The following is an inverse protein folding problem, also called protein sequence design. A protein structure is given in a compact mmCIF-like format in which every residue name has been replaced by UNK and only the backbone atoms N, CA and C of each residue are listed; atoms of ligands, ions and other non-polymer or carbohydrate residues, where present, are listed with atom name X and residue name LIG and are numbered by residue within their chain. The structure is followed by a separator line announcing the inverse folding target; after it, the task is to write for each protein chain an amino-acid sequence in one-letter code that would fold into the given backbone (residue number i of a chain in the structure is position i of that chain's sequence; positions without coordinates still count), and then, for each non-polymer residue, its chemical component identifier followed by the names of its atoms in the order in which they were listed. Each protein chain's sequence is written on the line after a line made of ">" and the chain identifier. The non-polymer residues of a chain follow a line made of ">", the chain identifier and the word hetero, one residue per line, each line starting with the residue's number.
data_IF_779858346506
#
_entry.id   IF_779858346506
#
_cell.length_a   1.000
_cell.length_b   1.000
_cell.length_c   1.000
_cell.angle_alpha   90.00
_cell.angle_beta   90.00
_cell.angle_gamma   90.00
#
_symmetry.space_group_name_H-M   'P 1'
#
loop_
_entity.id
_entity.type
_entity.pdbx_description
1 polymer ?
#
# COMPACT_ATOMS: atom_id res chain seq x y z
N UNK A 1 13.63 5.55 16.19
CA UNK A 1 12.73 4.89 15.25
C UNK A 1 12.38 5.45 14.17
N UNK A 2 13.17 4.93 13.18
CA UNK A 2 12.59 5.70 11.63
C UNK A 2 11.83 5.55 10.07
N UNK A 3 10.56 5.55 11.16
CA UNK A 3 9.24 5.20 9.66
C UNK A 3 10.08 6.72 9.04
N UNK A 4 10.28 7.76 9.10
CA UNK A 4 10.26 8.82 8.59
C UNK A 4 11.39 8.52 7.29
N UNK A 5 12.45 7.53 7.72
CA UNK A 5 13.40 7.03 6.98
C UNK A 5 12.76 5.93 6.06
N UNK A 6 11.46 5.45 6.17
CA UNK A 6 11.20 4.61 5.45
C UNK A 6 10.19 5.12 4.23
N UNK A 7 10.27 6.92 4.39
CA UNK A 7 9.39 7.76 3.18
C UNK A 7 7.93 7.37 3.42
N UNK A 8 7.33 6.45 4.15
CA UNK A 8 5.98 6.43 4.29
C UNK A 8 5.22 7.35 5.16
N UNK A 9 4.04 7.61 4.75
CA UNK A 9 2.99 8.37 5.77
C UNK A 9 2.67 7.64 6.49
N UNK A 10 2.04 8.43 8.24
CA UNK A 10 1.16 7.62 8.65
C UNK A 10 1.78 7.98 10.19
N UNK A 11 1.49 7.82 11.12
CA UNK A 11 1.49 7.97 12.88
C UNK A 11 2.78 7.16 13.52
N UNK A 12 3.71 7.61 14.20
CA UNK A 12 4.72 6.81 14.89
C UNK A 12 4.07 7.01 16.64
N UNK A 13 3.87 5.82 17.42
CA UNK A 13 3.86 6.18 18.54
C UNK A 13 4.77 5.11 18.92
N UNK A 14 5.25 6.12 20.19
CA UNK A 14 6.10 5.31 21.17
C UNK A 14 5.67 4.31 21.89
N UNK A 15 5.41 2.87 22.70
CA UNK A 15 5.05 2.36 23.21
C UNK A 15 5.45 2.44 24.64
N UNK A 16 6.64 2.81 24.95
CA UNK A 16 7.46 3.27 26.16
C UNK A 16 7.79 1.47 26.79
N UNK A 17 8.02 0.72 25.80
CA UNK A 17 8.38 -0.93 26.18
C UNK A 17 9.60 -1.17 25.45
N UNK A 18 9.99 0.02 24.33
CA UNK A 18 11.22 0.00 23.75
C UNK A 18 10.45 -0.68 22.06
N UNK A 19 9.44 -0.94 22.13
CA UNK A 19 8.28 -0.73 20.79
C UNK A 19 8.14 0.41 20.45
N UNK A 20 7.79 0.77 19.52
CA UNK A 20 6.62 1.64 18.65
C UNK A 20 5.90 0.91 17.89
N UNK A 21 4.29 1.72 17.68
CA UNK A 21 3.16 1.57 16.51
C UNK A 21 3.33 2.42 15.84
N UNK A 22 3.70 2.18 14.01
CA UNK A 22 3.19 2.91 13.13
C UNK A 22 1.99 2.57 12.41
N UNK A 23 1.44 3.57 12.77
CA UNK A 23 -0.17 3.36 11.80
C UNK A 23 -0.49 4.28 10.02
N UNK A 24 0.12 3.26 9.33
CA UNK A 24 0.00 3.92 7.97
C UNK A 24 -1.33 4.71 7.35
N UNK A 25 -1.04 6.03 6.75
CA UNK A 25 -2.44 6.59 6.37
C UNK A 25 -3.12 5.30 5.56
N UNK A 26 -4.71 5.26 5.49
CA UNK A 26 -5.13 4.72 4.86
C UNK A 26 -5.17 4.65 3.33
N UNK A 27 -4.66 3.16 2.92
CA UNK A 27 -4.63 3.10 1.59
C UNK A 27 -6.41 2.55 1.06
N UNK A 28 -6.71 3.46 -0.09
CA UNK A 28 -7.79 3.00 -0.90
C UNK A 28 -7.54 2.52 -2.43
N UNK A 29 -8.62 1.80 -2.77
CA UNK A 29 -8.13 1.68 -4.83
C UNK A 29 -7.99 3.28 -5.45
N UNK A 30 -7.49 2.93 -6.04
CA UNK A 30 -6.81 4.14 -6.84
C UNK A 30 -6.21 4.90 -6.38
N UNK A 31 -5.42 4.93 -5.21
CA UNK A 31 -4.56 5.85 -4.75
C UNK A 31 -3.56 5.35 -4.96
N UNK A 32 -2.42 6.32 -4.83
CA UNK A 32 -0.97 6.27 -4.95
C UNK A 32 -0.08 6.49 -4.12
N UNK A 33 0.84 5.58 -3.89
CA UNK A 33 1.40 5.78 -2.64
C UNK A 33 2.89 5.05 -3.04
N UNK A 34 4.06 5.69 -2.51
CA UNK A 34 5.27 5.52 -2.79
C UNK A 34 6.10 4.52 -1.51
N UNK A 35 6.69 3.88 -1.81
CA UNK A 35 7.46 2.64 -0.89
C UNK A 35 8.96 2.29 -1.31
N UNK A 36 9.39 2.76 -0.46
CA UNK A 36 11.19 2.24 -1.03
C UNK A 36 11.72 3.14 -2.19
N UNK A 37 11.25 4.41 -2.56
CA UNK A 37 11.16 5.17 -3.53
C UNK A 37 10.48 4.67 -4.53
N UNK A 38 9.70 3.49 -4.83
CA UNK A 38 9.16 3.09 -6.09
C UNK A 38 7.70 3.83 -5.66
N UNK A 39 6.85 4.51 -6.44
CA UNK A 39 5.39 4.66 -6.94
C UNK A 39 4.38 3.50 -7.15
N UNK A 40 3.45 3.10 -6.34
CA UNK A 40 2.58 2.20 -6.84
C UNK A 40 1.03 2.74 -6.82
N UNK A 41 0.66 1.96 -7.24
CA UNK A 41 -0.98 2.60 -7.63
C UNK A 41 -1.83 1.44 -7.08
N UNK A 42 -2.55 1.45 -5.94
CA UNK A 42 -3.69 0.65 -5.39
C UNK A 42 -4.63 0.04 -6.38
N UNK A 43 -4.67 -0.94 -6.83
CA UNK A 43 -5.51 -1.99 -7.44
C UNK A 43 -6.92 -2.50 -6.59
N UNK A 44 -7.85 -3.24 -6.85
CA UNK A 44 -8.45 -3.87 -5.75
C UNK A 44 -9.39 -4.58 -6.83
N UNK A 45 -10.61 -5.57 -6.03
CA UNK A 45 -11.52 -6.20 -6.61
C UNK A 45 -12.57 -5.47 -7.19
N UNK A 46 -13.78 -5.80 -7.61
CA UNK A 46 -15.05 -5.34 -8.13
C UNK A 46 -15.57 -4.40 -6.89
N UNK A 47 -15.73 -4.82 -5.57
CA UNK A 47 -16.34 -4.64 -4.17
C UNK A 47 -15.11 -2.87 -4.10
N UNK A 48 -14.02 -2.88 -4.11
CA UNK A 48 -12.75 -2.10 -3.49
C UNK A 48 -12.95 -1.12 -4.71
N UNK A 49 -13.42 -1.31 -6.13
CA UNK A 49 -13.71 -0.44 -7.28
C UNK A 49 -15.27 0.48 -6.55
N UNK A 50 -16.39 -0.53 -6.50
CA UNK A 50 -17.69 0.14 -5.75
C UNK A 50 -17.35 1.50 -4.77
N UNK A 51 -16.41 0.30 -3.48
CA UNK A 51 -16.23 1.15 -2.11
C UNK A 51 -15.79 2.61 -2.82
N UNK A 52 -14.40 2.62 -3.73
CA UNK A 52 -13.50 3.99 -4.38
C UNK A 52 -14.26 4.73 -5.05
N UNK A 53 -15.33 4.75 -5.56
CA UNK A 53 -16.55 5.46 -6.38
C UNK A 53 -17.56 6.05 -5.56
N UNK A 54 -18.07 5.37 -4.28
CA UNK A 54 -19.57 5.63 -3.18
C UNK A 54 -19.63 4.29 -2.52
N UNK A 55 -20.45 4.88 -1.45
CA UNK A 55 -21.03 3.65 0.10
C UNK A 55 -22.21 2.70 -1.00
N UNK A 56 -22.80 2.81 -2.00
CA UNK A 56 -24.13 2.30 -2.11
C UNK A 56 -23.57 2.11 -3.54
N UNK A 57 -22.56 1.47 -4.08
CA UNK A 57 -22.55 0.91 -5.36
C UNK A 57 -22.39 2.47 -6.33
N UNK A 58 -21.56 2.41 -6.42
CA UNK A 58 -21.05 3.89 -7.30
C UNK A 58 -22.28 4.83 -7.25
N UNK A 59 -22.14 5.85 -6.15
CA UNK A 59 -22.99 7.20 -6.07
C UNK A 59 -23.19 7.73 -7.83
N UNK A 60 -22.22 7.38 -8.19
CA UNK A 60 -22.61 7.33 -10.03
C UNK A 60 -24.01 6.71 -10.96
N UNK A 61 -25.16 5.76 -10.23
CA UNK A 61 -26.00 5.50 -10.15
C UNK A 61 -27.07 6.37 -10.37
N UNK A 62 -27.14 7.58 -8.66
CA UNK A 62 -28.31 8.81 -8.97
C UNK A 62 -27.67 10.22 -9.50
N UNK A 63 -26.17 10.11 -9.84
CA UNK A 63 -25.51 11.21 -10.62
C UNK A 63 -25.73 11.08 -11.91
N UNK A 64 -25.72 9.94 -12.36
CA UNK A 64 -25.51 9.21 -13.72
C UNK A 64 -24.48 9.95 -14.67
N UNK A 65 -23.04 9.68 -13.49
CA UNK A 65 -21.93 10.12 -14.55
C UNK A 65 -21.08 9.16 -15.46
N UNK A 66 -21.05 9.63 -16.24
CA UNK A 66 -20.05 8.96 -17.21
C UNK A 66 -19.43 7.88 -16.64
N UNK A 67 -19.14 6.38 -16.84
CA UNK A 67 -18.14 5.45 -16.66
C UNK A 67 -17.21 5.13 -17.96
N UNK A 68 -16.15 5.04 -17.88
CA UNK A 68 -15.25 4.84 -18.79
C UNK A 68 -14.47 3.46 -18.41
N UNK A 69 -14.15 2.03 -19.53
CA UNK A 69 -13.81 1.17 -18.75
C UNK A 69 -13.12 0.47 -20.14
N UNK A 70 -11.34 0.44 -19.85
CA UNK A 70 -10.55 0.56 -21.11
C UNK A 70 -10.88 1.00 -21.92
N UNK A 71 -11.31 2.30 -22.32
CA UNK A 71 -11.22 3.22 -23.01
C UNK A 71 -12.51 3.42 -23.63
N UNK A 72 -13.83 2.26 -23.56
CA UNK A 72 -15.19 2.88 -23.58
C UNK A 72 -15.84 3.18 -22.57
N UNK A 73 -16.80 4.39 -23.20
CA UNK A 73 -17.38 5.33 -22.54
C UNK A 73 -19.09 4.57 -22.32
N UNK A 74 -19.39 4.58 -21.30
CA UNK A 74 -20.63 3.98 -21.01
C UNK A 74 -21.34 5.10 -19.94
N UNK A 75 -22.99 5.47 -20.76
CA UNK A 75 -23.73 6.78 -20.78
C UNK A 75 -24.79 6.11 -19.88
N UNK A 76 -25.51 6.77 -18.91
CA UNK A 76 -26.88 6.55 -18.69
C UNK A 76 -28.06 7.12 -19.43
N UNK A 77 -29.29 6.38 -19.93
CA UNK A 77 -30.04 6.83 -20.74
C UNK A 77 -31.25 6.10 -20.14
N UNK A 78 -32.20 7.00 -20.01
CA UNK A 78 -33.39 6.91 -19.45
C UNK A 78 -34.51 5.65 -19.92
N UNK A 79 -35.48 5.19 -19.86
CA UNK A 79 -36.09 4.02 -20.48
C UNK A 79 -37.30 4.40 -20.93
N UNK A 80 -37.55 6.18 -21.67
CA UNK A 80 -38.23 6.62 -22.62
C UNK A 80 -37.79 6.82 -23.75
N UNK A 81 -36.05 6.68 -23.89
CA UNK A 81 -35.46 6.53 -25.21
C UNK A 81 -35.98 5.25 -26.10
N UNK A 82 -35.94 6.01 -27.14
CA UNK A 82 -36.55 4.43 -28.40
C UNK A 82 -35.46 4.38 -29.20
N UNK A 83 -35.44 3.23 -29.64
CA UNK A 83 -34.63 2.81 -30.63
C UNK A 83 -35.22 3.00 -31.57
N UNK A 84 -34.45 2.83 -32.99
CA UNK A 84 -34.37 3.03 -34.44
C UNK A 84 -36.38 2.48 -34.76
N UNK A 85 -36.42 0.94 -34.80
CA UNK A 85 -37.76 0.65 -34.51
C UNK A 85 -38.55 1.17 -33.56
N UNK A 86 -38.68 1.81 -32.53
CA UNK A 86 -39.81 2.25 -31.97
C UNK A 86 -39.87 1.61 -30.58
N UNK A 87 -38.84 0.54 -30.12
CA UNK A 87 -38.92 -0.09 -28.96
C UNK A 87 -38.37 0.92 -27.70
N UNK A 88 -38.72 1.13 -26.48
CA UNK A 88 -38.17 1.66 -25.46
C UNK A 88 -37.30 0.94 -24.99
N UNK A 89 -35.64 1.49 -24.26
CA UNK A 89 -35.36 0.77 -23.89
C UNK A 89 -35.70 0.70 -22.31
N UNK A 90 -34.99 -0.48 -21.54
CA UNK A 90 -34.70 -0.32 -20.13
C UNK A 90 -33.49 0.67 -19.90
N UNK A 91 -33.88 1.45 -18.83
CA UNK A 91 -32.77 2.78 -18.19
C UNK A 91 -31.30 2.00 -17.68
N UNK A 92 -30.40 2.27 -18.16
CA UNK A 92 -29.38 2.03 -17.73
C UNK A 92 -28.33 2.66 -18.48
N UNK A 93 -26.51 1.98 -18.40
CA UNK A 93 -25.64 2.71 -19.41
C UNK A 93 -25.77 1.72 -19.98
N UNK A 94 -25.16 2.36 -21.34
CA UNK A 94 -24.86 2.34 -22.56
C UNK A 94 -23.70 2.63 -23.27
N UNK A 95 -23.00 1.55 -23.94
CA UNK A 95 -21.80 2.11 -24.43
C UNK A 95 -21.71 2.74 -25.99
N UNK A 96 -23.39 2.73 -26.67
CA UNK A 96 -23.47 3.36 -27.62
C UNK A 96 -24.93 4.31 -27.00
N UNK A 97 -25.28 5.37 -28.27
CA UNK A 97 -26.40 5.66 -28.01
C UNK A 97 -27.46 4.63 -28.16
N UNK A 98 -28.48 4.29 -27.81
CA UNK A 98 -29.91 3.87 -27.87
C UNK A 98 -30.58 4.43 -29.36
N UNK A 99 -30.58 5.31 -29.53
CA UNK A 99 -31.81 5.61 -30.75
C UNK A 99 -30.58 5.48 -31.92
N UNK A 100 -29.82 4.99 -31.94
CA UNK A 100 -29.01 4.18 -33.02
C UNK A 100 -28.85 2.77 -33.14
N UNK A 101 -29.90 2.03 -32.20
CA UNK A 101 -29.52 0.50 -31.89
C UNK A 101 -30.95 0.01 -33.00
N UNK A 102 -30.93 -1.12 -33.86
CA UNK A 102 -32.35 -1.56 -34.66
C UNK A 102 -33.59 -1.79 -33.27
N UNK A 103 -33.29 -2.81 -32.47
CA UNK A 103 -34.00 -3.06 -31.27
C UNK A 103 -33.65 -3.24 -29.93
N UNK A 104 -34.20 -3.23 -29.02
CA UNK A 104 -33.59 -3.44 -27.82
C UNK A 104 -33.02 -4.73 -26.92
N UNK A 105 -33.13 -5.80 -28.06
CA UNK A 105 -32.33 -7.11 -28.12
C UNK A 105 -30.93 -6.82 -28.63
N UNK A 106 -30.70 -6.27 -29.04
CA UNK A 106 -29.00 -5.77 -29.57
C UNK A 106 -28.61 -5.02 -28.18
N UNK A 107 -29.61 -4.42 -27.05
CA UNK A 107 -28.91 -3.91 -26.23
C UNK A 107 -28.65 -4.65 -24.73
N UNK A 108 -29.21 -6.09 -24.91
CA UNK A 108 -29.45 -6.77 -23.31
C UNK A 108 -27.91 -6.99 -23.13
N UNK A 109 -26.95 -7.00 -23.41
CA UNK A 109 -25.59 -7.63 -23.00
C UNK A 109 -25.50 -7.25 -21.34
N UNK A 110 -24.91 -7.17 -20.74
CA UNK A 110 -24.70 -7.81 -19.25
C UNK A 110 -23.34 -7.75 -18.71
N UNK A 111 -22.82 -7.85 -20.43
CA UNK A 111 -21.33 -8.18 -20.33
C UNK A 111 -20.59 -6.13 -20.66
N UNK A 112 -19.52 -6.38 -19.97
CA UNK A 112 -18.34 -5.16 -20.59
C UNK A 112 -18.44 -5.46 -22.06
N UNK A 113 -18.51 -4.98 -22.91
CA UNK A 113 -17.71 -5.10 -24.21
C UNK A 113 -18.50 -5.07 -25.04
N UNK A 114 -20.32 -5.63 -24.46
CA UNK A 114 -21.11 -5.45 -25.76
C UNK A 114 -21.97 -4.39 -25.82
N UNK A 115 -23.02 -4.32 -26.49
CA UNK A 115 -23.92 -3.20 -26.20
C UNK A 115 -24.71 -3.13 -25.35
N UNK A 116 -24.81 -2.55 -24.56
CA UNK A 116 -25.06 -3.57 -23.16
C UNK A 116 -25.64 -2.32 -22.45
N UNK A 117 -27.19 -2.34 -21.72
CA UNK A 117 -27.70 -2.31 -20.87
C UNK A 117 -27.06 -2.87 -19.45
N UNK A 118 -26.28 -1.99 -18.63
CA UNK A 118 -26.13 -2.41 -17.33
C UNK A 118 -26.14 -1.17 -16.22
N UNK A 119 -26.15 -1.66 -15.09
CA UNK A 119 -25.89 -0.41 -13.92
C UNK A 119 -24.87 -0.69 -13.62
N UNK A 120 -24.51 0.29 -13.04
CA UNK A 120 -22.93 1.16 -12.37
C UNK A 120 -22.59 -0.33 -12.06
N UNK A 121 -23.01 -0.96 -10.92
CA UNK A 121 -22.49 -2.05 -10.49
C UNK A 121 -22.30 -3.23 -11.30
N UNK A 122 -23.14 -3.35 -11.92
CA UNK A 122 -22.64 -4.47 -13.07
C UNK A 122 -21.66 -4.37 -13.62
N UNK A 123 -21.36 -2.98 -14.61
CA UNK A 123 -20.18 -2.86 -15.23
C UNK A 123 -19.09 -3.03 -14.40
N UNK A 124 -19.14 -2.38 -12.90
CA UNK A 124 -17.80 -2.64 -12.29
C UNK A 124 -17.36 -4.71 -12.03
N UNK A 125 -18.88 -5.30 -11.66
CA UNK A 125 -18.55 -6.98 -11.28
C UNK A 125 -18.03 -7.47 -12.44
N UNK A 126 -18.55 -7.03 -13.72
CA UNK A 126 -18.15 -8.05 -14.63
C UNK A 126 -17.01 -7.76 -15.96
N UNK A 127 -16.68 -6.84 -15.67
CA UNK A 127 -14.86 -5.99 -16.00
C UNK A 127 -14.31 -7.49 -16.31
N UNK A 128 -13.68 -7.60 -16.80
CA UNK A 128 -12.08 -8.30 -16.85
C UNK A 128 -11.56 -7.50 -15.64
N UNK A 129 -10.59 -8.38 -15.31
CA UNK A 129 -9.61 -8.61 -14.04
C UNK A 129 -8.24 -7.83 -15.25
N UNK A 130 -7.19 -6.76 -14.54
CA UNK A 130 -6.64 -6.02 -15.23
C UNK A 130 -7.61 -4.75 -15.65
N UNK A 131 -9.02 -4.35 -15.78
CA UNK A 131 -9.67 -3.24 -16.57
C UNK A 131 -9.07 -2.20 -15.81
N UNK A 132 -9.39 -0.76 -16.11
CA UNK A 132 -8.92 0.56 -15.83
C UNK A 132 -10.64 0.53 -15.78
N UNK A 133 -11.10 1.35 -14.82
CA UNK A 133 -12.33 2.03 -14.44
C UNK A 133 -12.18 3.14 -14.24
N UNK A 134 -13.04 4.27 -14.87
CA UNK A 134 -12.65 5.78 -14.71
C UNK A 134 -14.30 6.41 -14.78
N UNK A 135 -13.89 7.19 -13.24
CA UNK A 135 -15.36 8.53 -13.34
C UNK A 135 -14.95 9.25 -12.93
N UNK A 136 -15.11 10.25 -13.68
CA UNK A 136 -14.69 11.29 -13.33
C UNK A 136 -13.35 11.57 -13.85
N UNK A 137 -12.23 12.05 -12.57
CA UNK A 137 -10.76 12.42 -12.38
C UNK A 137 -10.07 10.55 -12.08
N UNK A 138 -10.81 10.02 -11.24
CA UNK A 138 -10.76 8.75 -10.37
C UNK A 138 -10.57 7.75 -10.83
N UNK A 139 -9.34 6.96 -11.32
CA UNK A 139 -9.04 6.12 -11.80
C UNK A 139 -9.14 4.58 -11.19
N UNK A 140 -9.47 3.25 -11.78
CA UNK A 140 -9.21 2.24 -10.35
C UNK A 140 -9.34 0.89 -11.73
N UNK A 141 -7.98 0.63 -11.13
CA UNK A 141 -7.99 -1.20 -11.99
C UNK A 141 -8.01 -2.27 -11.20
N UNK A 142 -8.86 -2.89 -11.78
CA UNK A 142 -9.07 -4.41 -10.74
C UNK A 142 -8.21 -5.04 -11.33
N UNK A 143 -7.37 -5.54 -10.08
CA UNK A 143 -5.91 -6.49 -10.14
C UNK A 143 -6.30 -7.81 -10.87
N UNK A 144 -5.26 -8.21 -12.07
CA UNK A 144 -4.58 -9.02 -12.47
C UNK A 144 -4.09 -10.08 -11.84
N UNK A 145 -4.17 -10.73 -10.96
CA UNK A 145 -3.07 -11.43 -10.29
C UNK A 145 -3.35 -13.22 -10.47
N UNK A 146 -3.13 -13.61 -11.71
CA UNK A 146 -3.34 -15.25 -12.29
C UNK A 146 -2.12 -15.41 -12.65
N UNK A 147 -1.10 -15.20 -12.60
CA UNK A 147 0.27 -15.68 -13.12
C UNK A 147 0.22 -15.14 -14.37
N UNK A 148 -0.56 -15.05 -14.95
CA UNK A 148 -0.42 -15.14 -16.67
C UNK A 148 0.96 -14.16 -17.26
N UNK A 149 1.35 -13.91 -18.46
CA UNK A 149 2.34 -13.43 -18.85
C UNK A 149 3.86 -13.16 -18.44
N UNK A 150 3.85 -14.50 -17.16
CA UNK A 150 5.27 -14.55 -16.63
C UNK A 150 5.29 -13.85 -14.95
N UNK A 151 3.93 -13.47 -14.68
CA UNK A 151 4.15 -12.85 -13.41
C UNK A 151 3.75 -14.09 -12.50
N UNK A 152 3.50 -13.88 -11.25
CA UNK A 152 3.50 -14.81 -10.12
C UNK A 152 1.96 -14.46 -9.77
N UNK A 153 1.11 -16.23 -10.01
CA UNK A 153 -0.27 -16.18 -8.90
C UNK A 153 -0.30 -15.66 -7.43
N UNK A 154 -1.44 -14.53 -7.37
CA UNK A 154 -1.65 -14.36 -5.66
C UNK A 154 -0.57 -13.31 -5.10
N UNK A 155 0.16 -13.30 -5.67
CA UNK A 155 1.85 -12.42 -5.15
C UNK A 155 1.27 -11.14 -4.78
N UNK A 156 -0.24 -10.45 -4.76
CA UNK A 156 -0.43 -9.21 -4.89
C UNK A 156 0.05 -8.27 -5.56
N UNK A 157 0.21 -8.38 -6.63
CA UNK A 157 0.91 -7.53 -8.07
C UNK A 157 0.54 -7.63 -9.60
N UNK A 158 -0.16 -6.71 -9.92
CA UNK A 158 -0.74 -7.17 -11.43
C UNK A 158 -0.20 -7.35 -12.16
N UNK A 159 -0.23 -8.78 -12.90
CA UNK A 159 0.92 -9.26 -14.15
C UNK A 159 0.47 -8.33 -15.52
N UNK A 160 -0.10 -7.49 -15.38
CA UNK A 160 -0.07 -6.31 -16.67
C UNK A 160 0.72 -5.35 -16.70
N UNK A 161 0.43 -4.57 -15.04
CA UNK A 161 1.49 -2.95 -14.75
C UNK A 161 1.43 -3.48 -13.53
N UNK A 162 2.93 -4.04 -13.24
CA UNK A 162 3.70 -4.61 -11.64
C UNK A 162 4.09 -2.89 -10.73
N UNK A 163 3.52 -1.45 -11.61
CA UNK A 163 3.17 -0.55 -10.43
C UNK A 163 1.65 -0.72 -9.90
N UNK A 164 0.65 -1.52 -10.32
CA UNK A 164 -0.31 -1.86 -9.66
C UNK A 164 -0.13 -2.96 -8.47
N UNK A 165 -0.40 -2.46 -7.33
CA UNK A 165 -0.46 -3.84 -6.40
C UNK A 165 -1.91 -3.73 -5.13
N UNK A 166 -1.94 -4.77 -5.01
CA UNK A 166 -3.11 -4.62 -3.65
C UNK A 166 -3.00 -4.15 -2.48
N UNK A 167 -3.43 -3.95 -1.92
CA UNK A 167 -3.47 -2.88 -0.44
C UNK A 167 -2.80 -3.67 0.20
N UNK A 168 -2.77 -5.31 0.46
CA UNK A 168 -2.32 -6.17 1.24
C UNK A 168 -0.22 -6.08 1.06
N UNK A 169 -0.36 -6.29 -0.55
CA UNK A 169 1.06 -6.34 -0.92
C UNK A 169 1.71 -4.52 -0.45
N UNK A 170 1.16 -3.83 -0.75
CA UNK A 170 1.80 -2.60 -0.05
C UNK A 170 2.27 -2.59 1.21
N UNK A 171 1.38 -3.17 2.20
CA UNK A 171 1.32 -3.20 3.69
C UNK A 171 3.18 -4.09 3.83
N UNK A 172 2.87 -5.44 2.78
CA UNK A 172 3.98 -6.43 3.29
C UNK A 172 5.55 -5.34 2.52
N UNK A 173 5.25 -4.75 1.74
CA UNK A 173 6.49 -3.85 1.14
C UNK A 173 6.86 -2.29 2.08
N UNK A 174 5.65 -2.15 2.96
CA UNK A 174 5.65 -0.87 3.81
C UNK A 174 6.51 -1.30 4.91
N UNK A 175 6.18 -2.91 5.58
CA UNK A 175 7.12 -3.81 6.27
C UNK A 175 8.24 -3.70 6.20
N UNK A 176 8.78 -4.34 5.10
CA UNK A 176 9.62 -4.35 4.99
C UNK A 176 10.70 -3.33 4.63
N UNK A 177 10.15 -1.70 4.18
CA UNK A 177 10.50 -0.81 4.20
C UNK A 177 10.92 -0.15 5.44
N UNK A 178 10.39 -0.61 6.54
CA UNK A 178 10.39 0.47 7.84
C UNK A 178 11.17 -0.42 8.75
N UNK A 179 11.25 -2.07 8.19
CA UNK A 179 12.73 -3.22 8.97
C UNK A 179 13.52 -2.72 8.52
N UNK A 180 14.15 -1.97 7.18
CA UNK A 180 14.74 -1.71 6.58
C UNK A 180 15.76 -0.89 7.29
N UNK A 181 14.51 0.34 7.53
CA UNK A 181 15.05 1.51 7.86
C UNK A 181 15.60 1.33 9.92
N UNK A 182 14.81 0.07 10.48
CA UNK A 182 15.24 0.00 12.09
C UNK A 182 16.32 -0.52 11.54
N UNK A 183 16.99 -1.65 11.19
CA UNK A 183 17.99 -2.11 10.95
C UNK A 183 19.23 -0.85 10.77
N UNK A 184 18.97 0.10 10.38
CA UNK A 184 20.35 0.70 10.15
C UNK A 184 21.19 0.91 11.50
N UNK A 185 22.29 0.62 11.66
CA UNK A 185 23.22 0.47 13.06
C UNK A 185 23.04 -0.52 13.89
N UNK A 186 21.88 -1.41 13.67
CA UNK A 186 21.58 -2.55 14.14
C UNK A 186 22.50 -3.46 14.37
N UNK A 187 23.52 -3.75 15.44
CA UNK A 187 24.80 -4.73 15.11
C UNK A 187 24.52 -5.86 16.08
N UNK A 188 23.33 -6.16 16.49
CA UNK A 188 22.69 -7.36 17.49
C UNK A 188 21.59 -7.99 16.80
N UNK A 189 21.07 -7.36 15.20
CA UNK A 189 20.22 -8.07 14.94
C UNK A 189 18.63 -8.14 15.75
N UNK A 190 18.40 -7.12 16.65
CA UNK A 190 17.59 -7.05 17.29
C UNK A 190 15.89 -6.53 16.20
N UNK A 191 16.06 -5.66 15.44
CA UNK A 191 15.21 -4.92 14.82
C UNK A 191 14.19 -5.83 14.40
N UNK A 192 12.86 -5.76 14.04
CA UNK A 192 11.56 -6.28 13.89
C UNK A 192 10.38 -5.91 13.35
N UNK A 193 9.76 -5.86 12.50
CA UNK A 193 8.54 -5.22 12.49
C UNK A 193 7.60 -6.24 11.71
N UNK A 194 6.11 -6.33 12.95
CA UNK A 194 5.04 -7.16 12.83
C UNK A 194 3.69 -6.63 12.54
N UNK A 195 2.91 -7.18 12.62
CA UNK A 195 1.72 -7.04 12.69
C UNK A 195 1.17 -7.80 13.50
N UNK A 196 0.24 -6.84 14.71
CA UNK A 196 -0.22 -7.35 16.51
C UNK A 196 0.95 -7.60 16.91
N UNK A 197 2.00 -8.31 16.39
CA UNK A 197 3.11 -8.11 17.30
C UNK A 197 4.29 -8.20 16.39
N UNK A 198 5.62 -8.08 17.23
CA UNK A 198 6.97 -7.91 16.28
C UNK A 198 7.38 -9.17 15.73
N UNK A 199 7.04 -10.15 15.88
CA UNK A 199 7.29 -11.84 15.66
C UNK A 199 6.26 -11.95 14.62
N UNK A 200 5.41 -11.29 14.13
CA UNK A 200 4.50 -11.34 13.56
C UNK A 200 4.90 -11.20 11.84
N UNK A 201 5.15 -11.91 10.96
CA UNK A 201 5.70 -10.86 10.20
C UNK A 201 4.31 -10.36 9.42
N UNK A 202 4.55 -9.60 8.54
CA UNK A 202 3.65 -8.89 7.73
C UNK A 202 3.20 -9.70 6.30
N UNK A 203 2.85 -9.91 5.61
CA UNK A 203 2.25 -10.75 4.47
C UNK A 203 0.78 -10.98 3.76
N UNK A 204 0.70 -10.99 2.68
CA UNK A 204 -0.79 -10.78 1.93
C UNK A 204 -2.08 -11.24 2.72
N UNK A 205 -1.87 -12.02 3.48
CA UNK A 205 -2.99 -12.28 4.53
C UNK A 205 -3.21 -11.53 5.61
N UNK A 206 -2.16 -11.00 6.36
CA UNK A 206 -2.43 -10.56 7.53
C UNK A 206 -2.17 -9.35 7.56
N UNK A 207 -1.81 -8.57 6.53
CA UNK A 207 -1.13 -7.19 6.22
C UNK A 207 -2.24 -6.12 6.52
N UNK A 208 -2.43 -5.48 7.39
CA UNK A 208 -3.42 -4.44 8.32
C UNK A 208 -2.12 -2.94 7.72
N UNK A 209 -2.92 -1.67 8.16
CA UNK A 209 -2.07 -0.70 8.04
C UNK A 209 -1.12 -0.72 9.30
N UNK A 210 -1.36 -1.13 10.14
CA UNK A 210 -0.37 -0.48 11.58
C UNK A 210 -0.01 -2.29 12.03
N UNK A 211 1.49 -1.83 11.92
CA UNK A 211 2.96 -2.07 12.16
C UNK A 211 3.40 -1.70 14.01
N UNK A 212 3.94 -3.22 14.47
CA UNK A 212 4.37 -2.85 15.64
C UNK A 212 5.64 -3.54 15.30
N UNK A 213 7.00 -2.27 15.72
CA UNK A 213 8.17 -2.29 15.46
C UNK A 213 9.11 -2.28 16.82
N UNK A 214 9.98 -3.32 16.52
CA UNK A 214 11.01 -3.37 17.95
C UNK A 214 12.42 -2.77 17.15
N UNK A 215 13.09 -1.63 17.63
CA UNK A 215 14.23 -1.07 17.30
C UNK A 215 15.01 -1.93 17.27
N UNK A 216 16.33 -1.41 15.73
CA UNK A 216 17.87 -2.41 16.39
C UNK A 216 18.71 -1.99 17.44
N UNK A 217 19.61 -2.66 18.07
CA UNK A 217 20.46 -2.44 18.78
C UNK A 217 21.63 -2.54 18.93
N UNK A 218 22.44 -1.56 19.45
CA UNK A 218 24.23 -1.83 18.74
C UNK A 218 24.92 -2.27 20.23
N UNK A 219 25.84 -2.74 20.43
CA UNK A 219 26.45 -3.38 21.35
C UNK A 219 27.88 -2.29 21.14
N UNK A 220 27.27 -1.49 22.20
CA UNK A 220 28.58 -0.24 22.46
C UNK A 220 29.60 -1.18 23.40
N UNK A 221 31.00 -1.41 23.21
CA UNK A 221 32.27 -1.91 23.83
C UNK A 221 32.25 -0.83 25.29
N UNK A 222 32.00 -1.88 26.63
CA UNK A 222 32.18 -1.10 27.61
C UNK A 222 33.18 -0.36 28.06
N UNK A 223 34.50 -0.61 27.15
CA UNK A 223 35.30 -0.20 27.89
C UNK A 223 36.45 -0.24 26.30
N UNK A 224 37.16 1.56 25.99
CA UNK A 224 38.03 1.38 25.32
C UNK A 224 39.37 1.88 26.20
N UNK A 225 40.46 0.67 25.71
CA UNK A 225 41.30 0.31 25.99
C UNK A 225 42.41 0.72 25.20
N UNK A 226 43.51 1.49 25.36
CA UNK A 226 44.66 1.85 24.85
C UNK A 226 45.85 1.90 25.53
N UNK A 227 47.40 1.68 24.62
CA UNK A 227 48.45 1.21 25.49
C UNK A 227 49.11 2.54 24.67
N UNK A 228 49.53 3.71 26.02
CA UNK A 228 50.47 4.46 25.45
C UNK A 228 52.18 4.32 25.78
N UNK A 229 52.96 4.32 24.60
CA UNK A 229 54.43 3.82 25.56
C UNK A 229 54.92 5.32 25.66
N UNK A 230 55.42 5.41 27.09
CA UNK A 230 56.06 6.40 27.62
C UNK A 230 57.58 6.10 27.96
N UNK A 231 58.14 6.91 26.73
CA UNK A 231 60.04 6.46 27.14
C UNK A 231 60.38 6.19 26.23
N UNK A 232 61.54 6.43 25.81
CA UNK A 232 62.61 6.66 24.69
C UNK A 232 63.02 4.89 24.34
N UNK A 233 62.55 3.97 24.81
CA UNK A 233 63.16 2.52 25.28
C UNK A 233 61.81 2.02 24.53
N UNK A 234 62.14 1.09 23.84
CA UNK A 234 60.98 -0.13 22.82
C UNK A 234 60.63 -0.72 24.55
N UNK A 235 60.55 -1.17 25.79
CA UNK A 235 60.70 -2.47 26.45
C UNK A 235 58.84 -1.96 26.73
N UNK A 236 58.42 -3.43 26.63
CA UNK A 236 56.82 -3.41 27.13
C UNK A 236 56.45 -2.94 28.56
N UNK A 237 57.80 -2.23 29.25
CA UNK A 237 57.54 -2.08 30.63
C UNK A 237 57.32 -0.94 30.98
N UNK A 238 56.87 0.15 29.41
CA UNK A 238 57.38 1.51 29.42
C UNK A 238 55.67 1.93 28.81
N UNK A 239 55.08 1.23 29.09
CA UNK A 239 53.19 1.39 28.76
C UNK A 239 52.25 1.92 29.88
N UNK A 240 51.77 2.63 29.35
CA UNK A 240 50.64 3.29 30.51
C UNK A 240 49.07 2.29 29.47
N UNK A 241 48.22 2.23 30.31
CA UNK A 241 46.87 1.45 29.73
C UNK A 241 46.04 2.47 30.25
N UNK A 242 45.43 3.01 29.72
CA UNK A 242 44.42 3.97 29.73
C UNK A 242 42.90 3.22 29.24
N UNK A 243 42.15 2.83 30.01
CA UNK A 243 41.00 2.46 30.35
C UNK A 243 39.71 3.24 29.86
N UNK A 244 39.28 3.75 29.26
CA UNK A 244 37.91 4.87 29.18
C UNK A 244 36.88 4.35 29.03
N UNK A 245 36.06 3.93 30.21
CA UNK A 245 34.69 3.17 30.19
C UNK A 245 33.58 4.34 29.17
N UNK A 246 32.90 3.21 28.89
CA UNK A 246 31.57 4.01 27.89
C UNK A 246 30.75 5.49 28.34
N UNK A 247 30.90 6.35 27.83
CA UNK A 247 29.75 7.46 27.82
C UNK A 247 28.22 7.34 27.68
N UNK A 248 28.14 5.79 28.18
CA UNK A 248 26.39 5.73 27.79
C UNK A 248 25.68 6.23 28.69
N UNK A 249 24.68 6.52 28.91
CA UNK A 249 23.50 7.10 30.13
C UNK A 249 23.68 6.47 31.34
N UNK A 250 24.11 5.01 31.21
CA UNK A 250 24.01 4.54 32.88
C UNK A 250 24.91 4.75 33.34
N UNK A 251 26.53 4.90 32.84
CA UNK A 251 27.73 4.99 33.20
C UNK A 251 27.80 6.80 33.68
N UNK A 252 27.05 7.66 32.92
CA UNK A 252 26.97 9.03 33.11
C UNK A 252 26.11 9.80 34.01
N UNK A 253 25.49 8.52 34.92
CA UNK A 253 24.34 8.70 36.10
C UNK A 253 23.26 9.15 35.37
N UNK A 254 23.13 9.55 33.79
CA UNK A 254 21.92 10.10 33.55
C UNK A 254 20.62 9.10 32.90
N UNK A 255 20.74 7.82 33.40
CA UNK A 255 19.95 6.70 33.35
C UNK A 255 18.51 7.10 34.22
N UNK A 256 17.51 7.66 33.13
CA UNK A 256 16.16 7.62 33.45
C UNK A 256 15.74 9.69 33.19
N UNK A 257 16.77 10.07 32.83
CA UNK A 257 16.68 11.56 32.57
C UNK A 257 15.47 11.77 31.49
N UNK A 258 14.32 12.11 31.48
CA UNK A 258 13.40 12.61 30.83
C UNK A 258 13.32 13.65 30.48
N UNK A 259 13.78 14.29 28.91
CA UNK A 259 14.09 15.45 28.69
C UNK A 259 12.37 15.68 27.73
N UNK A 260 11.49 15.35 28.35
CA UNK A 260 10.25 16.26 27.57
C UNK A 260 9.82 17.30 27.74
N UNK A 261 10.62 18.21 26.37
CA UNK A 261 10.10 19.64 26.57
C UNK A 261 8.46 19.44 25.78
#
# INVERSE_FOLDING_TARGET
>A
MNAHDAGLKGTLTDNGDGTATFVMDELNAGDTVSIGGKNYTIGGTADDVKSAFGTNGLDIDTKHQDIEINGTTYKWYKADVSTQDGQKITAGYYSEDPSTLKDQTAATATSVGGKATASADDLAANAPAGSKITVGTKTVTLIKDDGAKGGTADDGIDDNDTSVITKAKAYELAAKELLAANQIGDTEGTAKVGVGAVNTPVDLTNGTGTFKIQTGSAKVANTLSFSLHVGADADMTNKITVDIDTMNSANLGIKGLNLSL
#
